data_IF_518244581309
#
_entry.id   IF_518244581309
#
_cell.length_a   1.000
_cell.length_b   1.000
_cell.length_c   1.000
_cell.angle_alpha   90.00
_cell.angle_beta   90.00
_cell.angle_gamma   90.00
#
_symmetry.space_group_name_H-M   'P 1'
#
loop_
_entity.id
_entity.type
_entity.pdbx_description
1 polymer ?
#
# COMPACT_ATOMS: atom_id res chain seq x y z
N UNK A 1 -14.95 18.70 8.27
CA UNK A 1 -14.62 17.58 8.66
C UNK A 1 -13.33 16.85 7.77
N UNK A 2 -12.01 16.44 8.64
CA UNK A 2 -11.17 15.89 8.53
C UNK A 2 -11.32 14.08 9.01
N UNK A 3 -11.24 13.49 7.71
CA UNK A 3 -11.26 11.62 8.27
C UNK A 3 -10.16 11.51 8.28
N UNK A 4 -9.71 10.85 10.00
CA UNK A 4 -8.23 10.57 9.59
C UNK A 4 -8.54 8.76 9.21
N UNK A 5 -7.48 8.47 8.42
CA UNK A 5 -7.48 7.28 8.36
C UNK A 5 -6.68 6.90 9.83
N UNK A 6 -7.18 5.71 10.72
CA UNK A 6 -6.32 5.22 11.27
C UNK A 6 -6.58 3.94 11.79
N UNK A 7 -5.75 3.05 11.10
CA UNK A 7 -6.11 1.93 11.02
C UNK A 7 -6.09 0.89 12.50
N UNK A 8 -6.75 0.17 12.72
CA UNK A 8 -5.72 -1.22 14.21
C UNK A 8 -5.55 -2.08 13.56
N UNK A 9 -5.36 -2.43 12.53
CA UNK A 9 -4.66 -3.82 12.16
C UNK A 9 -3.79 -3.55 10.73
N UNK A 10 -3.11 -4.80 10.40
CA UNK A 10 -2.33 -4.61 9.00
C UNK A 10 -3.56 -5.06 7.75
N UNK A 11 -4.39 -5.84 7.92
CA UNK A 11 -5.37 -5.94 7.11
C UNK A 11 -6.93 -5.05 7.06
N UNK A 12 -6.90 -4.19 8.18
CA UNK A 12 -7.62 -2.87 8.10
C UNK A 12 -6.89 -1.78 7.11
N UNK A 13 -5.53 -1.80 7.30
CA UNK A 13 -5.20 -0.98 6.52
C UNK A 13 -4.16 -1.05 5.17
N UNK A 14 -4.61 -2.19 4.88
CA UNK A 14 -4.55 -2.37 3.32
C UNK A 14 -5.94 -2.72 2.55
N UNK A 15 -6.71 -3.15 3.25
CA UNK A 15 -8.67 -2.91 2.47
C UNK A 15 -9.17 -1.63 2.94
N UNK A 16 -8.54 -0.45 3.74
CA UNK A 16 -8.87 1.21 3.90
C UNK A 16 -8.36 1.55 2.69
N UNK A 17 -7.09 1.42 1.94
CA UNK A 17 -6.93 2.24 1.06
C UNK A 17 -7.48 2.65 -0.21
N UNK A 18 -8.50 1.97 -0.65
CA UNK A 18 -9.58 3.40 -1.14
C UNK A 18 -10.23 4.47 -0.44
N UNK A 19 -10.46 4.28 0.71
CA UNK A 19 -10.59 5.78 1.65
C UNK A 19 -9.43 6.85 1.74
N UNK A 20 -8.23 6.55 1.07
CA UNK A 20 -7.30 7.85 1.21
C UNK A 20 -7.05 7.63 -0.21
N UNK A 21 -7.22 6.79 -1.80
CA UNK A 21 -6.80 6.81 -2.63
C UNK A 21 -7.02 8.15 -3.29
N UNK A 22 -6.24 8.90 -3.61
CA UNK A 22 -6.29 10.03 -4.45
C UNK A 22 -6.61 9.66 -6.05
N UNK A 23 -7.45 9.80 -6.39
CA UNK A 23 -7.56 9.71 -8.23
C UNK A 23 -6.81 10.89 -8.84
N UNK A 24 -7.04 11.72 -8.59
CA UNK A 24 -6.00 13.24 -9.58
C UNK A 24 -4.65 12.16 -9.30
N UNK A 25 -3.95 11.93 -7.96
CA UNK A 25 -2.29 11.93 -7.98
C UNK A 25 -2.30 10.24 -8.84
N UNK A 26 -3.40 9.23 -9.12
CA UNK A 26 -3.60 8.72 -9.95
C UNK A 26 -3.43 8.22 -11.11
N UNK A 27 -4.04 9.55 -11.77
CA UNK A 27 -3.98 9.64 -13.14
C UNK A 27 -3.27 9.22 -14.11
N UNK A 28 -3.77 8.15 -15.12
CA UNK A 28 -2.98 7.48 -16.00
C UNK A 28 -2.21 6.40 -15.42
N UNK A 29 -2.26 6.39 -13.84
CA UNK A 29 -1.77 5.26 -13.71
C UNK A 29 -2.71 4.02 -13.59
N UNK A 30 -1.71 2.12 -13.78
CA UNK A 30 -2.33 1.24 -14.25
C UNK A 30 -1.02 0.46 -13.57
N UNK A 31 -1.42 -0.41 -12.44
CA UNK A 31 -0.44 -0.77 -11.62
C UNK A 31 -1.34 -2.38 -11.09
N UNK A 32 -1.06 -3.30 -10.30
CA UNK A 32 -1.34 -3.98 -9.75
C UNK A 32 -0.48 -4.44 -8.85
N UNK A 33 -0.89 -4.39 -7.27
CA UNK A 33 0.29 -4.10 -6.26
C UNK A 33 0.12 -5.41 -5.63
N UNK A 34 0.88 -5.89 -5.44
CA UNK A 34 0.48 -7.30 -4.21
C UNK A 34 1.56 -6.42 -2.90
N UNK A 35 0.63 -6.85 -1.94
CA UNK A 35 1.14 -6.63 -0.35
C UNK A 35 1.29 -8.23 0.03
N UNK A 36 2.50 -8.74 0.15
CA UNK A 36 2.64 -9.86 0.90
C UNK A 36 3.37 -9.62 2.18
N UNK A 37 2.72 -9.82 3.07
CA UNK A 37 2.99 -8.94 4.88
C UNK A 37 3.01 -10.24 6.08
N UNK A 38 4.20 -10.53 6.22
CA UNK A 38 4.50 -11.50 6.92
C UNK A 38 4.20 -10.90 8.87
N UNK A 39 5.03 -11.99 9.50
CA UNK A 39 4.83 -12.07 11.14
C UNK A 39 3.53 -11.93 11.62
N UNK A 40 2.99 -11.14 12.20
CA UNK A 40 1.77 -10.70 13.28
C UNK A 40 0.86 -11.21 12.22
N UNK A 41 0.39 -10.37 11.68
CA UNK A 41 -0.63 -10.70 10.14
C UNK A 41 -0.36 -11.21 9.20
N UNK A 42 0.19 -12.26 9.01
CA UNK A 42 0.34 -12.82 7.42
C UNK A 42 -0.54 -12.58 6.47
N UNK A 43 -0.27 -12.37 5.36
CA UNK A 43 -1.30 -12.65 4.39
C UNK A 43 -0.87 -12.03 2.95
N UNK A 44 -1.85 -12.28 2.25
CA UNK A 44 -1.77 -11.41 0.84
C UNK A 44 -2.47 -10.38 -0.07
N UNK A 45 -2.93 -9.60 -0.16
CA UNK A 45 -3.58 -8.20 -0.50
C UNK A 45 -3.36 -8.26 -2.16
N UNK A 46 -3.65 -7.92 -3.19
CA UNK A 46 -4.01 -7.34 -4.38
C UNK A 46 -5.14 -6.10 -4.23
N UNK A 47 -4.30 -5.33 -4.61
CA UNK A 47 -4.54 -3.83 -4.95
C UNK A 47 -4.54 -3.37 -6.19
N UNK A 48 -5.76 -3.45 -7.04
CA UNK A 48 -5.77 -2.78 -8.39
C UNK A 48 -6.04 -1.38 -8.83
N UNK A 49 -4.92 -0.66 -9.16
CA UNK A 49 -5.21 0.87 -9.72
C UNK A 49 -5.83 1.08 -11.27
N UNK A 50 -6.59 1.27 -11.35
CA UNK A 50 -7.05 1.16 -13.04
C UNK A 50 -7.89 2.55 -13.16
N UNK A 51 -8.05 2.86 -13.92
CA UNK A 51 -8.84 4.18 -14.53
C UNK A 51 -9.53 4.82 -13.70
N UNK A 52 -8.57 5.71 -12.67
CA UNK A 52 -8.95 6.26 -11.38
C UNK A 52 -9.76 5.66 -10.35
N UNK A 53 -9.84 4.40 -10.25
CA UNK A 53 -10.25 3.40 -9.16
C UNK A 53 -9.03 2.48 -8.60
N UNK A 54 -9.39 2.84 -7.21
CA UNK A 54 -8.57 1.68 -6.34
C UNK A 54 -9.57 0.49 -5.66
N UNK A 55 -9.42 -1.00 -6.15
CA UNK A 55 -9.76 -2.00 -5.63
C UNK A 55 -9.09 -2.87 -4.61
N UNK A 56 -9.14 -3.42 -3.84
CA UNK A 56 -8.73 -4.48 -3.16
C UNK A 56 -9.11 -5.85 -2.80
N UNK A 57 -8.37 -6.70 -3.12
CA UNK A 57 -8.92 -7.96 -3.33
C UNK A 57 -7.89 -8.78 -2.16
N UNK A 58 -8.56 -9.76 -1.08
CA UNK A 58 -7.64 -10.54 -0.18
C UNK A 58 -7.28 -11.48 -1.44
N UNK A 59 -5.74 -11.81 -0.94
CA UNK A 59 -5.06 -12.82 -1.74
C UNK A 59 -4.75 -12.45 -3.04
N UNK A 60 -3.13 -13.35 -3.27
CA UNK A 60 -3.15 -13.20 -5.22
C UNK A 60 -4.04 -13.50 -6.14
N UNK A 61 -4.75 -12.78 -6.44
CA UNK A 61 -5.51 -12.64 -7.56
C UNK A 61 -5.25 -12.42 -8.83
N UNK A 62 -4.35 -11.88 -8.94
CA UNK A 62 -3.61 -11.25 -10.74
C UNK A 62 -2.05 -11.16 -10.40
N UNK A 63 -1.75 -11.17 -11.46
CA UNK A 63 -0.33 -11.00 -11.63
C UNK A 63 0.37 -9.28 -11.04
N UNK A 64 1.00 -9.19 -10.11
CA UNK A 64 1.68 -7.85 -10.05
C UNK A 64 2.25 -7.34 -10.73
N UNK A 65 2.13 -6.63 -10.87
CA UNK A 65 3.36 -5.13 -11.55
C UNK A 65 4.26 -4.82 -10.77
N UNK A 66 4.47 -5.00 -9.32
CA UNK A 66 5.30 -4.62 -8.50
C UNK A 66 4.52 -5.47 -6.67
N UNK A 67 5.44 -6.43 -6.27
CA UNK A 67 4.99 -6.68 -5.00
C UNK A 67 6.06 -6.03 -3.73
N UNK A 68 5.08 -5.75 -2.49
CA UNK A 68 5.89 -5.34 -1.60
C UNK A 68 5.99 -6.00 -0.50
N UNK A 69 6.89 -6.64 0.07
CA UNK A 69 7.27 -7.96 0.88
C UNK A 69 7.93 -6.93 2.33
N UNK A 70 6.89 -7.10 3.12
CA UNK A 70 7.18 -6.30 4.56
C UNK A 70 6.40 -7.26 5.87
N UNK A 71 6.66 -6.76 7.07
CA UNK A 71 6.65 -7.42 8.04
C UNK A 71 4.92 -6.79 8.40
N UNK A 72 4.21 -7.32 9.09
CA UNK A 72 2.60 -6.54 8.95
C UNK A 72 2.99 -5.20 9.77
N UNK A 73 3.62 -5.36 10.92
CA UNK A 73 4.04 -3.83 11.96
C UNK A 73 4.66 -2.63 10.85
N UNK A 74 5.05 -3.20 10.46
CA UNK A 74 6.03 -2.21 9.38
C UNK A 74 5.22 -1.33 8.29
N UNK A 75 4.14 -2.44 7.51
CA UNK A 75 3.22 -2.13 6.83
C UNK A 75 1.94 -0.96 8.04
N UNK A 76 1.57 -1.21 9.10
CA UNK A 76 1.08 -0.85 10.17
C UNK A 76 1.20 0.53 10.27
N UNK A 77 2.66 0.34 10.62
CA UNK A 77 2.88 1.79 11.53
C UNK A 77 3.25 3.14 9.71
N UNK A 78 3.50 2.66 9.34
CA UNK A 78 3.44 3.31 7.45
C UNK A 78 2.10 4.07 7.35
N UNK A 79 1.31 3.02 7.39
CA UNK A 79 -0.38 3.33 6.80
C UNK A 79 -0.54 4.07 8.22
N UNK A 80 -0.19 3.78 9.22
CA UNK A 80 -0.44 5.48 10.45
C UNK A 80 0.29 6.13 10.29
N UNK A 81 0.93 6.14 9.72
CA UNK A 81 1.77 7.86 9.49
C UNK A 81 2.95 7.90 10.73
N UNK A 82 3.13 6.85 11.29
CA UNK A 82 4.22 6.69 11.90
C UNK A 82 5.14 6.05 12.16
N UNK A 83 5.58 6.02 10.70
CA UNK A 83 6.55 5.92 9.93
C UNK A 83 6.70 5.99 8.65
N UNK A 84 7.91 6.75 8.16
CA UNK A 84 7.98 6.87 6.86
C UNK A 84 8.21 5.79 5.96
N UNK A 85 7.43 5.59 4.82
CA UNK A 85 7.55 4.53 4.25
C UNK A 85 9.08 4.56 3.15
N UNK A 86 9.20 5.88 3.14
CA UNK A 86 10.47 5.63 2.11
C UNK A 86 11.37 5.91 3.15
N UNK A 87 11.26 6.41 4.20
CA UNK A 87 12.71 6.01 5.34
C UNK A 87 12.25 4.25 5.55
N UNK A 88 11.88 3.97 5.70
CA UNK A 88 11.47 1.97 5.79
C UNK A 88 12.41 1.57 4.56
N UNK A 89 11.88 1.83 3.83
CA UNK A 89 12.60 1.54 2.73
C UNK A 89 14.01 1.81 2.43
N UNK A 90 14.66 2.57 2.50
CA UNK A 90 15.67 3.00 2.83
C UNK A 90 16.83 2.40 3.57
N UNK A 91 16.12 1.49 4.75
CA UNK A 91 16.92 1.46 6.07
C UNK A 91 16.52 -0.26 5.97
N UNK A 92 16.14 -0.59 4.45
CA UNK A 92 15.90 -1.70 4.14
C UNK A 92 14.81 -2.70 5.18
N UNK A 93 14.05 -2.15 5.38
CA UNK A 93 12.78 -2.54 6.60
C UNK A 93 11.96 -3.35 5.64
N UNK A 94 11.93 -3.58 4.50
CA UNK A 94 10.94 -4.17 4.09
C UNK A 94 11.43 -3.81 2.08
N UNK A 95 11.01 -5.09 1.34
CA UNK A 95 11.39 -4.75 -0.12
C UNK A 95 10.08 -4.79 -1.14
N UNK A 96 10.97 -3.84 -2.48
CA UNK A 96 9.77 -4.01 -3.56
C UNK A 96 10.75 -4.63 -4.72
N UNK A 97 9.46 -5.57 -5.08
CA UNK A 97 9.75 -6.31 -6.18
C UNK A 97 8.92 -5.47 -7.37
N UNK A 98 9.80 -5.79 -8.75
CA UNK A 98 8.63 -4.77 -9.74
C UNK A 98 9.24 -3.33 -9.99
N UNK A 99 7.91 -2.82 -10.61
CA UNK A 99 8.16 -1.16 -10.53
C UNK A 99 8.42 -0.84 -9.75
N UNK A 100 9.60 -0.06 -9.45
CA UNK A 100 10.29 0.53 -8.46
C UNK A 100 9.82 2.28 -8.71
N UNK A 101 9.68 2.61 -9.97
CA UNK A 101 9.17 3.88 -10.22
C UNK A 101 8.14 4.28 -9.51
N UNK A 102 6.85 3.00 -10.00
CA UNK A 102 5.75 3.74 -9.02
C UNK A 102 5.66 4.25 -7.77
N UNK A 103 6.73 3.56 -7.33
CA UNK A 103 7.02 3.21 -5.52
C UNK A 103 7.13 4.88 -5.13
N UNK A 104 7.69 6.02 -6.57
CA UNK A 104 7.79 7.45 -5.48
C UNK A 104 6.62 7.86 -5.87
N UNK A 105 5.31 7.46 -6.42
CA UNK A 105 4.22 8.22 -6.34
C UNK A 105 3.48 7.92 -5.21
N UNK A 106 3.50 6.53 -5.48
CA UNK A 106 3.04 5.50 -4.04
C UNK A 106 2.71 6.73 -2.93
N UNK A 107 2.99 7.66 -1.99
CA UNK A 107 2.49 8.55 -1.09
C UNK A 107 2.33 9.41 -1.42
N UNK A 108 1.87 9.74 -2.90
CA UNK A 108 0.95 10.98 -3.58
C UNK A 108 -0.66 10.21 -3.66
N UNK A 109 -0.29 9.15 -3.74
CA UNK A 109 -1.65 8.28 -4.66
C UNK A 109 -2.14 7.80 -2.84
N UNK A 110 -1.72 7.32 -2.22
CA UNK A 110 -2.43 7.34 -0.73
C UNK A 110 -2.07 8.09 0.55
N UNK A 111 -1.79 9.54 0.44
CA UNK A 111 -1.28 9.97 1.83
C UNK A 111 -2.00 9.40 2.90
N UNK A 112 -1.44 9.33 4.00
CA UNK A 112 -1.66 9.13 4.94
C UNK A 112 -1.67 9.79 6.43
N UNK A 113 -1.11 11.15 5.90
CA UNK A 113 -1.31 11.91 7.15
C UNK A 113 -1.34 13.90 7.02
#
# INVERSE_FOLDING_TARGET
MVTTFQPTTASAAVEGLPQVFDPAAAAGVETVILFDLSGREPGQWTVVLHDGTCRVMHGRTMEPTVTLVMDSDVWLAIARGEKSGRDAFMNGEYQVNGDLMFMMRFGKIFPVS
#
